data_IF_939879998764
#
_entry.id   IF_939879998764
#
_cell.length_a   1.000
_cell.length_b   1.000
_cell.length_c   1.000
_cell.angle_alpha   90.00
_cell.angle_beta   90.00
_cell.angle_gamma   90.00
#
_symmetry.space_group_name_H-M   'P 1'
#
loop_
_entity.id
_entity.type
_entity.pdbx_description
1 polymer ?
#
# COMPACT_ATOMS: atom_id res chain seq x y z
N UNK A 1 -27.94 47.06 12.83
CA UNK A 1 -28.34 46.22 11.77
C UNK A 1 -27.36 46.03 10.19
N UNK A 2 -26.44 46.91 10.26
CA UNK A 2 -25.18 46.72 9.21
C UNK A 2 -24.46 45.83 10.32
N UNK A 3 -24.43 45.59 11.36
CA UNK A 3 -23.23 44.43 12.27
C UNK A 3 -23.69 43.55 12.47
N UNK A 4 -25.31 43.27 12.23
CA UNK A 4 -25.99 42.28 12.22
C UNK A 4 -25.24 41.53 10.60
N UNK A 5 -25.86 42.21 9.67
CA UNK A 5 -25.51 41.54 8.41
C UNK A 5 -23.64 41.33 7.94
N UNK A 6 -23.01 42.25 8.55
CA UNK A 6 -21.34 41.60 8.46
C UNK A 6 -21.36 40.54 8.91
N UNK A 7 -22.04 40.56 10.61
CA UNK A 7 -21.47 39.34 11.61
C UNK A 7 -22.37 38.01 10.79
N UNK A 8 -22.97 38.18 10.09
CA UNK A 8 -23.95 36.89 9.57
C UNK A 8 -22.98 36.17 8.43
N UNK A 9 -22.59 37.45 7.76
CA UNK A 9 -21.62 37.26 6.65
C UNK A 9 -20.28 36.46 7.41
N UNK A 10 -19.52 37.16 8.26
CA UNK A 10 -18.51 36.56 9.07
C UNK A 10 -18.52 35.07 9.40
N UNK A 11 -19.52 34.95 10.10
CA UNK A 11 -19.88 33.18 9.87
C UNK A 11 -20.46 32.58 9.01
N UNK A 12 -20.82 32.56 8.08
CA UNK A 12 -20.84 32.38 7.00
C UNK A 12 -19.36 31.74 6.15
N UNK A 13 -18.70 32.50 5.99
CA UNK A 13 -18.03 32.58 5.64
C UNK A 13 -16.53 31.32 6.56
N UNK A 14 -16.49 31.77 7.97
CA UNK A 14 -15.61 31.03 8.98
C UNK A 14 -16.13 29.27 8.92
N UNK A 15 -16.90 28.90 8.17
CA UNK A 15 -17.14 27.85 7.85
C UNK A 15 -16.08 27.13 6.29
N UNK A 16 -15.46 27.78 5.63
CA UNK A 16 -14.58 27.30 4.83
C UNK A 16 -13.41 27.06 5.00
N UNK A 17 -13.00 27.02 6.07
CA UNK A 17 -11.14 27.30 6.86
C UNK A 17 -10.80 25.56 6.85
N UNK A 18 -12.00 24.65 7.09
CA UNK A 18 -11.65 23.03 7.35
C UNK A 18 -12.68 22.41 6.10
N UNK A 19 -11.57 21.54 5.60
CA UNK A 19 -12.00 20.48 4.33
C UNK A 19 -12.91 19.38 5.02
N UNK A 20 -12.98 19.41 6.73
CA UNK A 20 -13.71 17.99 7.55
C UNK A 20 -15.34 19.23 7.93
N UNK A 21 -16.12 18.50 7.43
CA UNK A 21 -17.58 19.08 8.14
C UNK A 21 -17.76 18.96 9.65
N UNK A 22 -18.44 19.83 9.78
CA UNK A 22 -18.00 19.94 11.48
C UNK A 22 -19.64 20.56 11.46
N UNK A 23 -20.50 19.98 13.00
CA UNK A 23 -21.39 20.40 13.61
C UNK A 23 -21.10 22.16 14.07
N UNK A 24 -20.21 22.51 14.49
CA UNK A 24 -19.82 23.88 14.41
C UNK A 24 -19.93 25.02 13.09
N UNK A 25 -20.17 24.44 12.03
CA UNK A 25 -20.16 25.18 10.84
C UNK A 25 -21.65 24.79 10.38
N UNK A 26 -22.67 23.68 11.21
CA UNK A 26 -23.32 23.87 10.77
C UNK A 26 -24.42 24.93 11.90
N UNK A 27 -23.80 25.03 12.90
CA UNK A 27 -24.36 26.07 13.79
C UNK A 27 -24.25 27.27 13.30
N UNK A 28 -23.33 27.47 12.84
CA UNK A 28 -22.74 29.24 12.70
C UNK A 28 -23.29 29.05 11.30
N UNK A 29 -24.08 28.85 10.07
CA UNK A 29 -24.41 28.88 9.20
C UNK A 29 -26.23 28.74 9.53
N UNK A 30 -26.67 28.24 10.14
CA UNK A 30 -27.76 28.31 10.85
C UNK A 30 -28.04 29.86 11.14
N UNK A 31 -27.20 30.13 12.10
CA UNK A 31 -27.56 31.13 12.63
C UNK A 31 -27.07 32.79 11.84
N UNK A 32 -26.23 32.38 10.73
CA UNK A 32 -26.34 33.01 10.29
C UNK A 32 -27.49 33.14 8.75
N UNK A 33 -28.27 32.55 8.70
CA UNK A 33 -29.39 31.96 8.08
C UNK A 33 -30.76 32.82 8.73
N UNK A 34 -30.48 32.49 10.55
CA UNK A 34 -31.46 33.03 11.02
C UNK A 34 -31.33 34.64 11.13
N UNK A 35 -30.45 35.20 11.19
CA UNK A 35 -30.21 36.67 11.13
C UNK A 35 -30.42 37.45 10.30
N UNK A 36 -29.82 36.91 8.60
CA UNK A 36 -30.43 37.41 7.38
C UNK A 36 -32.19 37.27 7.24
N UNK A 37 -32.91 36.57 8.14
CA UNK A 37 -34.53 35.93 7.96
C UNK A 37 -35.27 37.13 8.72
N UNK A 38 -34.63 37.74 9.45
CA UNK A 38 -35.32 38.99 10.55
C UNK A 38 -34.93 39.99 9.47
N UNK A 39 -34.31 40.07 8.83
CA UNK A 39 -34.38 41.40 7.73
C UNK A 39 -35.96 41.94 7.23
N UNK A 40 -36.15 42.84 7.34
CA UNK A 40 -37.83 43.60 6.69
C UNK A 40 -37.49 43.76 5.45
N UNK A 41 -38.50 43.52 4.74
CA UNK A 41 -38.80 43.56 3.04
C UNK A 41 -38.62 44.91 2.66
N UNK A 42 -38.52 46.46 3.78
CA UNK A 42 -38.72 47.27 3.06
C UNK A 42 -37.19 48.18 3.20
N UNK A 43 -36.16 47.00 3.76
CA UNK A 43 -34.87 47.04 3.74
C UNK A 43 -34.05 47.19 2.76
N UNK A 44 -32.94 48.47 2.19
CA UNK A 44 -32.28 48.48 0.99
C UNK A 44 -31.62 47.20 1.18
N UNK A 45 -31.39 46.45 2.00
CA UNK A 45 -30.55 45.69 1.77
C UNK A 45 -31.23 44.11 1.29
N UNK A 46 -32.31 44.12 2.10
CA UNK A 46 -33.10 42.81 1.78
C UNK A 46 -32.87 41.85 0.34
N UNK A 47 -33.05 42.74 -0.90
CA UNK A 47 -32.75 42.06 -1.80
C UNK A 47 -31.06 41.05 -1.91
N UNK A 48 -29.94 41.54 -1.41
CA UNK A 48 -28.54 41.09 -1.17
C UNK A 48 -28.91 40.41 -0.46
N UNK A 49 -29.48 40.36 1.12
CA UNK A 49 -29.96 39.53 2.01
C UNK A 49 -30.63 38.28 1.31
N UNK A 50 -31.72 38.12 0.66
CA UNK A 50 -32.48 37.20 -0.23
C UNK A 50 -31.34 36.36 -1.15
N UNK A 51 -30.83 37.34 -1.79
CA UNK A 51 -29.56 36.18 -2.64
C UNK A 51 -28.62 35.10 -1.58
N UNK A 52 -27.46 36.01 -0.70
CA UNK A 52 -27.63 34.99 -0.17
C UNK A 52 -28.00 33.97 0.60
N UNK A 53 -29.52 34.13 0.97
CA UNK A 53 -30.05 33.29 1.95
C UNK A 53 -30.05 32.06 0.94
N UNK A 54 -30.36 31.51 -0.41
CA UNK A 54 -30.72 30.97 -1.38
C UNK A 54 -28.73 30.01 -1.28
N UNK A 55 -28.00 30.91 -1.00
CA UNK A 55 -26.23 29.68 -1.32
C UNK A 55 -26.47 29.37 0.30
N UNK A 56 -26.81 30.33 0.99
CA UNK A 56 -26.76 29.84 3.01
C UNK A 56 -27.57 28.52 2.92
N UNK A 57 -28.85 28.47 2.44
CA UNK A 57 -29.59 27.10 2.84
C UNK A 57 -28.81 25.84 1.89
N UNK A 58 -28.74 25.97 0.58
CA UNK A 58 -28.00 24.86 0.26
C UNK A 58 -26.37 24.71 0.64
N UNK A 59 -25.74 25.40 1.46
CA UNK A 59 -24.23 25.65 1.57
C UNK A 59 -24.62 24.34 2.81
N UNK A 60 -25.97 24.59 3.79
CA UNK A 60 -26.23 24.10 5.18
C UNK A 60 -26.54 22.85 4.95
N UNK A 61 -27.19 22.41 3.61
CA UNK A 61 -27.69 21.22 3.43
C UNK A 61 -26.83 20.47 2.74
N UNK A 62 -25.41 20.97 2.09
CA UNK A 62 -24.53 20.39 2.08
C UNK A 62 -23.21 19.89 3.20
N UNK A 63 -23.14 20.65 3.93
CA UNK A 63 -22.77 20.24 5.32
C UNK A 63 -23.32 18.84 6.43
N UNK A 64 -24.45 19.33 6.05
CA UNK A 64 -25.55 18.32 6.88
C UNK A 64 -25.44 17.11 6.18
N UNK A 65 -25.40 16.50 4.71
CA UNK A 65 -25.29 15.80 4.27
C UNK A 65 -23.81 15.21 4.06
N UNK A 66 -22.58 15.63 3.77
CA UNK A 66 -21.28 15.39 4.52
C UNK A 66 -20.63 15.37 5.42
N UNK A 67 -21.41 15.71 6.56
CA UNK A 67 -21.19 15.35 8.07
C UNK A 67 -21.72 13.78 8.14
N UNK A 68 -23.17 13.74 7.94
CA UNK A 68 -23.21 12.32 7.83
C UNK A 68 -22.41 10.93 7.51
N UNK A 69 -22.00 11.43 6.18
CA UNK A 69 -21.14 11.00 5.55
C UNK A 69 -19.56 10.73 6.40
N UNK A 70 -18.95 12.04 6.98
CA UNK A 70 -17.66 12.06 7.79
C UNK A 70 -18.51 10.50 8.96
N UNK A 71 -19.33 10.83 9.70
CA UNK A 71 -19.87 9.80 10.71
C UNK A 71 -19.80 8.54 10.01
N UNK A 72 -20.59 8.09 9.21
CA UNK A 72 -20.87 6.88 8.97
C UNK A 72 -19.10 6.27 8.46
N UNK A 73 -18.15 7.07 7.70
CA UNK A 73 -16.36 6.97 7.12
C UNK A 73 -16.44 6.60 8.57
N UNK A 74 -16.01 7.26 9.67
CA UNK A 74 -15.91 6.90 10.99
C UNK A 74 -15.67 5.45 11.78
N UNK A 75 -17.13 4.95 11.20
CA UNK A 75 -16.98 3.74 11.72
C UNK A 75 -15.88 2.82 11.17
N UNK A 76 -15.00 3.01 9.97
CA UNK A 76 -13.84 2.65 9.28
C UNK A 76 -14.57 1.17 8.87
N UNK A 77 -15.76 0.70 8.26
CA UNK A 77 -16.50 -0.25 7.71
C UNK A 77 -16.30 -0.01 6.42
N UNK A 78 -15.74 -1.24 5.65
CA UNK A 78 -15.94 -1.01 3.97
C UNK A 78 -17.04 0.02 3.16
N UNK A 79 -18.35 -0.88 3.74
CA UNK A 79 -19.77 -0.33 3.34
C UNK A 79 -19.32 0.66 3.67
N UNK A 80 -19.37 0.88 4.85
CA UNK A 80 -19.94 2.97 5.19
C UNK A 80 -19.10 3.70 4.98
N UNK A 81 -17.66 3.65 4.71
CA UNK A 81 -16.08 4.68 4.19
C UNK A 81 -16.97 4.41 2.19
N UNK A 82 -17.35 3.54 1.54
CA UNK A 82 -18.23 3.38 0.11
C UNK A 82 -19.24 4.28 0.26
N UNK A 83 -20.48 3.95 1.08
CA UNK A 83 -21.35 4.77 1.22
C UNK A 83 -21.08 6.81 1.49
N UNK A 84 -20.07 6.85 2.29
CA UNK A 84 -19.38 8.04 2.03
C UNK A 84 -19.47 9.01 1.19
N UNK A 85 -18.36 7.61 0.41
CA UNK A 85 -17.39 7.62 -0.97
C UNK A 85 -18.87 8.12 -2.18
N UNK A 86 -19.70 7.91 -1.82
CA UNK A 86 -20.76 7.90 -2.65
C UNK A 86 -21.41 8.84 -2.57
N UNK A 87 -21.93 9.11 -1.15
CA UNK A 87 -23.03 10.33 -0.73
C UNK A 87 -22.09 11.87 -0.92
N UNK A 88 -20.59 12.08 -1.29
CA UNK A 88 -20.35 12.98 -1.53
C UNK A 88 -19.68 13.63 -2.86
N UNK A 89 -19.48 12.33 -3.34
CA UNK A 89 -19.47 12.63 -5.33
C UNK A 89 -20.81 12.47 -5.77
N UNK A 90 -22.03 12.55 -4.99
CA UNK A 90 -23.22 12.83 -5.98
C UNK A 90 -23.70 14.57 -5.70
N UNK A 91 -22.83 15.39 -4.87
CA UNK A 91 -22.62 16.73 -4.62
C UNK A 91 -22.90 17.41 -6.67
N UNK A 92 -23.64 18.03 -6.50
CA UNK A 92 -24.12 19.10 -8.12
C UNK A 92 -23.13 19.92 -8.69
N UNK A 93 -22.73 20.03 -9.75
CA UNK A 93 -21.22 21.03 -10.04
C UNK A 93 -21.65 22.23 -9.50
N UNK A 94 -22.60 22.89 -9.19
CA UNK A 94 -23.13 24.50 -9.09
C UNK A 94 -23.64 24.26 -7.68
N UNK A 95 -22.89 23.60 -6.69
CA UNK A 95 -23.13 23.59 -5.14
C UNK A 95 -21.70 24.69 -4.60
N UNK A 96 -22.05 24.69 -3.61
CA UNK A 96 -21.08 25.82 -2.77
C UNK A 96 -19.79 25.05 -2.22
N UNK A 97 -20.13 23.61 -1.75
CA UNK A 97 -19.16 22.63 -1.12
C UNK A 97 -18.73 21.53 -2.15
N UNK A 98 -18.83 22.08 -3.30
CA UNK A 98 -18.49 20.75 -4.34
C UNK A 98 -16.82 20.29 -4.12
N UNK A 99 -16.27 21.73 -3.82
CA UNK A 99 -15.04 21.00 -4.01
C UNK A 99 -14.39 20.31 -2.81
N UNK A 100 -15.24 20.58 -1.50
CA UNK A 100 -14.83 19.58 -0.31
C UNK A 100 -15.73 18.38 -0.41
N UNK A 101 -16.52 17.91 -1.03
CA UNK A 101 -17.15 16.90 -1.09
C UNK A 101 -16.12 15.88 -2.13
N UNK A 102 -15.92 16.49 -3.34
CA UNK A 102 -15.17 15.86 -3.95
C UNK A 102 -13.65 15.13 -3.89
N UNK A 103 -13.08 16.16 -2.27
CA UNK A 103 -12.24 16.08 -1.87
C UNK A 103 -12.23 14.99 -0.79
N UNK A 104 -13.39 14.76 0.11
CA UNK A 104 -13.59 13.87 0.59
C UNK A 104 -14.06 12.41 0.06
N UNK A 105 -14.70 12.47 -0.83
CA UNK A 105 -14.64 11.15 -2.24
C UNK A 105 -13.80 10.77 -2.43
N UNK A 106 -13.19 10.96 -2.63
CA UNK A 106 -11.31 10.70 -3.49
C UNK A 106 -10.66 10.30 -2.27
N UNK A 107 -10.75 10.89 -1.11
CA UNK A 107 -10.32 10.02 0.56
C UNK A 107 -10.63 9.56 0.43
N UNK A 108 -12.25 9.01 0.82
CA UNK A 108 -12.78 7.69 1.34
C UNK A 108 -12.75 6.35 0.20
N UNK A 109 -12.30 6.83 -1.24
CA UNK A 109 -12.27 5.74 -2.29
C UNK A 109 -10.78 5.04 -2.56
N UNK A 110 -9.85 6.28 -1.39
CA UNK A 110 -8.31 5.35 -1.56
C UNK A 110 -8.36 4.91 -0.40
N UNK A 111 -9.06 5.13 0.54
CA UNK A 111 -9.14 4.30 2.23
C UNK A 111 -9.40 2.91 1.69
N UNK A 112 -10.43 2.74 1.01
CA UNK A 112 -11.08 1.89 0.53
C UNK A 112 -10.63 0.21 -0.63
N UNK A 113 -9.77 1.17 -1.43
CA UNK A 113 -8.77 0.80 -2.07
C UNK A 113 -7.77 0.20 -1.31
N UNK A 114 -7.38 0.89 -0.45
CA UNK A 114 -5.79 0.53 0.48
C UNK A 114 -6.51 -0.92 1.30
N UNK A 115 -8.11 -0.65 1.81
CA UNK A 115 -8.45 -2.01 1.94
C UNK A 115 -7.92 -3.60 0.90
N UNK A 116 -8.98 -3.07 0.32
CA UNK A 116 -8.95 -3.65 -1.06
C UNK A 116 -7.62 -4.74 -1.50
N UNK A 117 -6.64 -3.79 -1.48
CA UNK A 117 -5.48 -4.03 -1.54
C UNK A 117 -4.58 -4.80 -0.84
N UNK A 118 -4.35 -4.36 0.52
CA UNK A 118 -4.17 -4.97 1.65
C UNK A 118 -4.41 -6.19 1.70
N UNK A 119 -5.66 -6.68 1.46
CA UNK A 119 -6.13 -8.22 1.17
C UNK A 119 -5.43 -9.05 0.20
N UNK A 120 -5.12 -8.17 -0.92
CA UNK A 120 -4.93 -8.91 -2.28
C UNK A 120 -3.23 -9.10 -1.91
N UNK A 121 -2.64 -8.32 -1.45
CA UNK A 121 -1.01 -8.65 -0.82
C UNK A 121 -0.97 -9.85 0.48
N UNK A 122 -1.38 -9.51 1.25
CA UNK A 122 -1.77 -10.85 2.39
C UNK A 122 -2.03 -11.79 1.77
N UNK A 123 -2.56 -12.41 1.11
CA UNK A 123 -3.13 -13.31 0.47
C UNK A 123 -1.97 -13.40 -0.50
N UNK A 124 -1.47 -13.19 -0.96
CA UNK A 124 -0.11 -13.30 -1.89
C UNK A 124 1.15 -13.54 -1.16
N UNK A 125 1.49 -12.61 -0.08
CA UNK A 125 2.43 -13.64 1.02
C UNK A 125 1.84 -14.83 1.52
N UNK A 126 0.54 -15.06 1.96
CA UNK A 126 0.19 -16.95 2.26
C UNK A 126 0.36 -17.51 0.98
N UNK A 127 -0.21 -16.99 -0.07
CA UNK A 127 0.75 -18.00 -1.17
C UNK A 127 1.79 -17.78 -1.15
N UNK A 128 3.06 -17.20 -1.39
CA UNK A 128 4.61 -17.36 -1.09
C UNK A 128 5.22 -17.67 -0.10
N UNK A 129 4.85 -17.74 0.92
CA UNK A 129 5.22 -19.18 2.06
C UNK A 129 6.16 -20.49 1.69
N UNK A 130 5.17 -21.06 0.85
CA UNK A 130 5.89 -22.24 0.82
C UNK A 130 7.36 -22.44 -0.07
N UNK A 131 7.44 -20.93 -0.56
CA UNK A 131 9.25 -20.66 -1.60
C UNK A 131 9.23 -21.38 -2.84
N UNK A 132 8.23 -21.89 -2.87
CA UNK A 132 8.25 -23.02 -4.11
C UNK A 132 8.04 -22.21 -5.75
N UNK A 133 8.58 -22.40 -6.81
CA UNK A 133 8.37 -21.60 -7.88
C UNK A 133 7.17 -22.05 -8.41
N UNK A 134 6.50 -22.38 -8.02
CA UNK A 134 4.86 -22.56 -8.40
C UNK A 134 4.10 -21.60 -7.71
N UNK A 135 4.67 -21.62 -6.22
CA UNK A 135 3.84 -20.65 -4.99
C UNK A 135 3.98 -19.60 -5.19
N UNK A 136 5.40 -18.93 -5.61
CA UNK A 136 5.78 -17.52 -5.91
C UNK A 136 5.12 -16.99 -6.96
N UNK A 137 5.17 -17.77 -8.10
CA UNK A 137 4.36 -17.37 -9.22
C UNK A 137 2.84 -16.79 -9.18
N UNK A 138 2.08 -18.03 -8.22
CA UNK A 138 0.68 -17.60 -7.86
C UNK A 138 0.86 -16.14 -6.82
N UNK A 139 1.71 -16.31 -6.03
CA UNK A 139 1.57 -14.45 -5.38
C UNK A 139 1.83 -13.73 -5.95
N UNK A 140 2.70 -13.65 -7.00
CA UNK A 140 3.15 -12.59 -8.09
C UNK A 140 1.48 -12.16 -8.66
N UNK A 141 1.10 -13.19 -9.54
CA UNK A 141 -0.48 -12.96 -9.96
C UNK A 141 -1.32 -12.35 -8.98
N UNK A 142 -1.14 -12.80 -7.76
CA UNK A 142 -1.75 -12.14 -6.59
C UNK A 142 -1.83 -10.26 -6.53
N UNK A 143 -0.56 -10.72 -6.45
CA UNK A 143 0.33 -9.51 -6.16
C UNK A 143 0.00 -8.09 -7.28
N UNK A 144 0.10 -8.74 -8.18
CA UNK A 144 -0.58 -8.06 -9.73
C UNK A 144 -1.93 -7.25 -10.03
N UNK A 145 -2.65 -8.42 -8.53
CA UNK A 145 -3.98 -7.46 -9.05
C UNK A 145 -4.33 -5.94 -8.29
N UNK A 146 -3.48 -5.94 -7.91
CA UNK A 146 -3.06 -3.90 -7.43
C UNK A 146 -2.67 -3.19 -8.73
N UNK A 147 -3.30 -2.28 -9.31
CA UNK A 147 -3.53 -1.40 -10.04
C UNK A 147 -2.38 -0.47 -10.06
N UNK A 148 -2.31 0.38 -10.97
CA UNK A 148 -0.59 1.43 -11.43
C UNK A 148 -1.05 2.73 -10.31
N UNK A 149 -2.66 3.04 -10.17
CA UNK A 149 -3.14 3.98 -9.81
C UNK A 149 -3.26 3.87 -8.17
N UNK A 150 -3.73 2.68 -7.47
CA UNK A 150 -3.88 2.41 -6.35
C UNK A 150 -2.80 2.74 -5.40
N UNK A 151 -3.21 2.98 -4.33
CA UNK A 151 -2.14 3.49 -3.06
C UNK A 151 -0.93 2.53 -2.84
N UNK A 152 -1.74 1.08 -2.83
CA UNK A 152 -0.25 -0.18 -2.54
C UNK A 152 0.10 -0.60 -3.61
N UNK A 153 0.26 0.04 -5.05
CA UNK A 153 0.78 0.07 -5.91
C UNK A 153 2.74 -0.27 -6.03
N UNK A 154 3.40 0.12 -5.15
CA UNK A 154 4.31 0.20 -5.22
C UNK A 154 5.10 -0.82 -4.15
N UNK A 155 4.35 -1.06 -2.95
CA UNK A 155 4.19 -2.55 -2.50
C UNK A 155 4.28 -3.52 -2.79
N UNK A 156 3.34 -4.03 -3.89
CA UNK A 156 2.51 -5.04 -4.32
C UNK A 156 3.69 -5.25 -5.39
N UNK A 157 4.27 -3.82 -6.58
CA UNK A 157 5.72 -4.24 -7.41
C UNK A 157 6.69 -4.69 -6.96
N UNK A 158 7.28 -3.98 -5.29
CA UNK A 158 8.55 -4.38 -4.70
C UNK A 158 8.36 -5.77 -4.26
N UNK A 159 7.06 -6.68 -3.83
CA UNK A 159 6.39 -8.21 -3.46
C UNK A 159 6.82 -9.10 -4.90
N UNK A 160 6.43 -8.26 -5.89
CA UNK A 160 6.72 -8.93 -7.25
C UNK A 160 8.24 -9.27 -7.85
N UNK A 161 8.93 -8.13 -7.55
CA UNK A 161 10.71 -8.35 -7.90
C UNK A 161 10.71 -9.42 -6.75
N UNK A 162 10.62 -8.63 -5.56
CA UNK A 162 11.59 -10.12 -4.69
C UNK A 162 11.03 -11.34 -5.10
N UNK A 163 10.02 -11.46 -5.38
CA UNK A 163 9.62 -13.37 -5.75
C UNK A 163 9.99 -13.59 -7.00
N UNK A 164 10.21 -12.69 -8.15
CA UNK A 164 10.85 -12.90 -9.48
C UNK A 164 12.41 -12.96 -9.18
N UNK A 165 12.60 -12.27 -8.55
CA UNK A 165 13.90 -12.73 -8.22
C UNK A 165 15.00 -14.13 -7.82
N UNK A 166 13.78 -14.68 -6.69
CA UNK A 166 13.74 -15.92 -5.97
C UNK A 166 13.54 -17.02 -7.25
N UNK A 167 12.33 -16.80 -7.55
CA UNK A 167 12.07 -17.72 -9.12
C UNK A 167 13.56 -17.67 -9.91
N UNK A 168 13.96 -16.59 -10.12
CA UNK A 168 15.29 -16.66 -11.02
C UNK A 168 16.47 -17.57 -10.44
N UNK A 169 16.63 -17.49 -9.23
CA UNK A 169 17.86 -18.01 -8.22
C UNK A 169 17.29 -19.51 -8.61
N UNK A 170 16.47 -19.76 -8.23
CA UNK A 170 15.74 -21.91 -8.55
C UNK A 170 16.35 -21.85 -9.80
N UNK A 171 15.93 -21.32 -10.88
CA UNK A 171 16.24 -21.22 -12.26
C UNK A 171 17.52 -21.31 -12.91
N UNK A 172 18.54 -20.46 -12.22
CA UNK A 172 19.92 -20.39 -12.33
C UNK A 172 20.94 -21.42 -11.56
N UNK A 173 20.09 -21.52 -10.48
CA UNK A 173 21.01 -22.42 -9.34
C UNK A 173 21.60 -23.90 -9.83
N UNK A 174 21.01 -24.83 -10.60
CA UNK A 174 21.64 -26.15 -11.14
C UNK A 174 22.54 -25.68 -12.49
N UNK A 175 22.44 -24.94 -13.32
CA UNK A 175 23.60 -24.13 -13.98
C UNK A 175 24.71 -23.67 -13.14
N UNK A 176 24.57 -23.11 -12.04
CA UNK A 176 25.47 -22.47 -11.46
C UNK A 176 26.09 -23.62 -10.27
N UNK A 177 25.74 -24.58 -10.00
CA UNK A 177 25.88 -25.57 -9.59
C UNK A 177 26.43 -26.82 -9.96
N UNK A 178 26.60 -26.85 -11.40
CA UNK A 178 26.97 -27.90 -12.44
C UNK A 178 27.94 -27.16 -12.38
N UNK A 179 28.56 -25.74 -13.05
CA UNK A 179 29.44 -25.03 -13.24
C UNK A 179 30.66 -24.84 -11.92
N UNK A 180 29.97 -24.93 -11.22
CA UNK A 180 30.86 -25.12 -9.91
C UNK A 180 31.66 -26.04 -10.05
N UNK A 181 31.15 -27.63 -9.90
CA UNK A 181 31.53 -29.08 -10.32
C UNK A 181 32.78 -29.19 -11.26
N UNK A 182 32.45 -28.84 -12.08
CA UNK A 182 33.45 -28.79 -13.84
C UNK A 182 34.79 -27.89 -13.77
N UNK A 183 34.64 -26.66 -12.44
CA UNK A 183 35.89 -26.37 -12.37
C UNK A 183 36.75 -26.87 -11.46
N UNK A 184 35.79 -27.32 -10.32
CA UNK A 184 36.56 -28.16 -9.10
C UNK A 184 37.26 -29.70 -9.60
N UNK A 185 37.00 -29.54 -11.01
CA UNK A 185 37.68 -30.88 -11.50
C UNK A 185 38.62 -30.79 -12.67
N UNK A 186 39.04 -29.35 -12.69
CA UNK A 186 40.06 -28.40 -13.48
C UNK A 186 39.66 -28.37 -15.11
N UNK A 187 37.99 -28.42 -15.06
CA UNK A 187 37.50 -28.04 -16.54
C UNK A 187 36.81 -26.86 -16.16
N UNK A 188 37.56 -25.89 -16.18
CA UNK A 188 37.45 -24.49 -16.59
C UNK A 188 36.84 -24.04 -17.49
N UNK A 189 36.88 -24.55 -18.79
CA UNK A 189 36.51 -24.08 -20.07
C UNK A 189 34.87 -24.35 -20.15
N UNK A 190 34.47 -25.78 -19.66
CA UNK A 190 33.42 -26.15 -19.87
C UNK A 190 32.28 -25.62 -18.80
N UNK A 191 33.16 -25.11 -17.37
CA UNK A 191 32.58 -24.62 -16.04
C UNK A 191 32.02 -23.01 -16.65
N UNK A 192 32.84 -22.47 -17.30
CA UNK A 192 32.86 -20.81 -17.97
C UNK A 192 31.45 -21.11 -18.76
N UNK A 193 31.95 -21.82 -19.89
CA UNK A 193 30.64 -22.28 -20.62
C UNK A 193 28.91 -22.48 -20.14
N UNK A 194 28.86 -22.90 -18.84
CA UNK A 194 27.84 -23.76 -18.18
C UNK A 194 27.24 -22.13 -17.50
N UNK A 195 27.97 -21.76 -16.95
CA UNK A 195 28.29 -20.53 -15.82
C UNK A 195 27.37 -19.12 -16.74
N UNK A 196 28.18 -19.32 -18.09
CA UNK A 196 27.56 -18.39 -18.87
C UNK A 196 26.21 -17.87 -19.60
N UNK A 197 25.40 -19.41 -19.09
CA UNK A 197 23.57 -19.11 -19.57
C UNK A 197 23.06 -18.39 -18.57
N UNK A 198 23.85 -18.04 -17.19
CA UNK A 198 23.21 -16.88 -16.24
C UNK A 198 23.58 -15.70 -17.25
N UNK A 199 22.05 -14.80 -17.28
CA UNK A 199 21.80 -13.84 -17.98
C UNK A 199 22.50 -12.70 -17.45
N UNK A 200 22.64 -11.28 -18.33
CA UNK A 200 22.59 -10.01 -17.98
C UNK A 200 21.16 -9.51 -16.65
N UNK A 201 21.29 -8.95 -15.58
CA UNK A 201 20.26 -8.72 -14.87
C UNK A 201 19.38 -9.57 -14.15
N UNK A 202 19.93 -11.07 -13.92
CA UNK A 202 20.15 -11.90 -13.32
C UNK A 202 20.04 -11.80 -11.92
N UNK A 203 19.80 -11.86 -10.36
CA UNK A 203 20.10 -11.90 -9.07
C UNK A 203 21.68 -12.88 -9.28
N UNK A 204 21.90 -13.70 -9.76
CA UNK A 204 23.02 -14.39 -9.67
C UNK A 204 24.50 -13.92 -10.74
N UNK A 205 23.94 -12.77 -11.33
CA UNK A 205 24.96 -12.76 -12.67
C UNK A 205 26.13 -12.06 -12.46
N UNK A 206 26.41 -11.10 -11.51
CA UNK A 206 27.44 -10.22 -11.33
C UNK A 206 28.51 -11.31 -10.20
N UNK A 207 27.52 -12.32 -9.19
CA UNK A 207 28.54 -13.05 -8.69
C UNK A 207 29.31 -14.39 -9.75
N UNK A 208 28.51 -14.87 -10.54
CA UNK A 208 29.22 -15.48 -11.47
C UNK A 208 30.13 -14.72 -12.10
N UNK A 209 29.78 -14.00 -12.76
CA UNK A 209 30.60 -12.92 -13.62
C UNK A 209 32.03 -12.66 -13.26
N UNK A 210 32.29 -12.51 -11.78
CA UNK A 210 33.45 -12.13 -10.88
C UNK A 210 34.35 -13.79 -11.10
N UNK A 211 33.30 -15.13 -10.73
CA UNK A 211 34.18 -16.27 -11.27
C UNK A 211 34.46 -16.95 -12.54
N UNK A 212 34.05 -16.17 -12.91
CA UNK A 212 34.43 -16.86 -14.34
C UNK A 212 35.33 -15.94 -15.11
N UNK A 213 35.52 -14.65 -14.25
CA UNK A 213 36.69 -13.91 -14.32
C UNK A 213 38.42 -14.65 -14.01
N UNK A 214 37.46 -15.16 -12.89
CA UNK A 214 38.57 -16.07 -12.05
C UNK A 214 39.39 -17.39 -12.48
N UNK A 215 38.05 -17.94 -12.89
CA UNK A 215 38.61 -19.34 -14.07
C UNK A 215 39.49 -19.24 -15.23
N UNK A 216 39.07 -18.00 -15.90
CA UNK A 216 39.75 -17.13 -17.23
C UNK A 216 41.11 -16.93 -16.61
N UNK A 217 41.45 -16.55 -15.50
CA UNK A 217 43.24 -16.16 -15.30
C UNK A 217 43.55 -17.86 -14.59
N UNK A 218 42.90 -18.73 -14.01
CA UNK A 218 43.43 -20.26 -13.82
C UNK A 218 43.93 -20.70 -15.55
N UNK A 219 43.19 -20.76 -16.07
CA UNK A 219 43.34 -21.06 -17.76
C UNK A 219 44.57 -20.64 -18.49
N UNK A 220 44.84 -19.64 -17.56
CA UNK A 220 46.19 -18.17 -18.51
C UNK A 220 47.10 -18.59 -17.78
N UNK A 221 47.36 -19.30 -16.52
CA UNK A 221 48.28 -19.66 -15.48
C UNK A 221 49.11 -21.39 -15.95
N UNK A 222 50.26 -21.52 -16.21
CA UNK A 222 50.98 -22.76 -17.02
C UNK A 222 50.75 -23.47 -15.65
N UNK A 223 50.58 -24.88 -16.29
CA UNK A 223 49.80 -25.73 -14.88
C UNK A 223 51.28 -26.16 -14.15
N UNK A 224 51.17 -26.03 -12.38
CA UNK A 224 51.66 -25.72 -12.13
C UNK A 224 52.29 -27.16 -11.84
N UNK A 225 54.61 -27.57 -12.18
CA UNK A 225 54.63 -28.57 -11.98
C UNK A 225 54.29 -29.38 -10.43
N UNK A 226 53.76 -30.58 -10.48
CA UNK A 226 53.48 -31.41 -9.30
C UNK A 226 54.42 -31.45 -8.54
N UNK A 227 54.72 -30.57 -7.67
CA UNK A 227 55.73 -31.09 -6.13
C UNK A 227 55.68 -32.63 -6.10
N UNK A 228 57.18 -32.57 -6.85
CA UNK A 228 57.65 -34.04 -6.24
C UNK A 228 58.53 -33.52 -4.88
N UNK A 229 57.68 -34.65 -4.17
CA UNK A 229 58.33 -35.06 -2.59
C UNK A 229 59.49 -34.88 -2.57
N UNK A 230 60.59 -33.98 -2.50
CA UNK A 230 61.47 -34.04 -1.72
C UNK A 230 61.81 -33.51 -0.52
N UNK A 231 61.78 -34.14 0.52
CA UNK A 231 61.96 -34.23 1.77
C UNK A 231 63.82 -34.90 2.05
N UNK A 232 64.67 -33.68 2.03
CA UNK A 232 65.74 -33.87 2.44
C UNK A 232 65.98 -32.28 3.37
N UNK A 233 66.24 -32.33 4.76
CA UNK A 233 67.09 -31.87 5.72
C UNK A 233 68.41 -30.40 5.67
N UNK A 234 68.52 -29.73 6.16
CA UNK A 234 69.06 -29.33 7.29
C UNK A 234 68.74 -28.38 8.29
N UNK A 235 68.78 -28.33 9.74
CA UNK A 235 68.61 -27.44 10.57
C UNK A 235 69.42 -26.08 10.34
N UNK A 236 68.64 -24.82 11.34
CA UNK A 236 69.04 -23.92 11.78
C UNK A 236 68.39 -23.46 12.94
N UNK A 237 68.71 -23.83 13.88
CA UNK A 237 67.83 -23.14 15.14
C UNK A 237 68.78 -21.63 15.12
N UNK A 238 67.73 -20.61 15.98
CA UNK A 238 67.75 -20.06 17.18
C UNK A 238 66.97 -19.20 17.50
N UNK A 239 66.04 -19.73 18.63
CA UNK A 239 64.76 -19.23 18.66
C UNK A 239 64.54 -17.88 19.63
N UNK A 240 63.59 -17.19 20.21
CA UNK A 240 63.12 -16.32 20.54
C UNK A 240 61.53 -16.62 20.83
N UNK A 241 60.79 -17.63 21.80
CA UNK A 241 60.57 -17.34 23.31
C UNK A 241 59.30 -16.39 23.43
N UNK A 242 58.08 -17.36 23.45
CA UNK A 242 56.97 -17.33 24.04
C UNK A 242 56.62 -16.82 24.86
N UNK A 243 55.16 -16.05 25.21
CA UNK A 243 54.41 -16.50 25.69
C UNK A 243 52.81 -15.65 25.98
N UNK A 244 51.20 -16.05 26.60
CA UNK A 244 50.51 -16.91 25.84
C UNK A 244 49.05 -16.14 26.05
N UNK A 245 48.30 -16.83 25.79
CA UNK A 245 47.21 -16.88 25.64
C UNK A 245 45.87 -15.85 24.94
N UNK A 246 44.37 -16.75 24.59
CA UNK A 246 43.69 -17.79 25.53
C UNK A 246 42.85 -18.07 24.21
N UNK A 247 42.44 -19.68 24.80
CA UNK A 247 41.21 -20.52 23.96
C UNK A 247 39.71 -19.82 24.64
N UNK A 248 39.52 -19.81 23.52
CA UNK A 248 37.60 -19.64 24.02
C UNK A 248 36.95 -19.76 22.58
N UNK A 249 36.34 -21.04 22.54
CA UNK A 249 34.83 -21.61 22.83
C UNK A 249 34.25 -21.40 21.58
N UNK A 250 33.72 -22.27 20.83
CA UNK A 250 32.66 -22.86 20.41
C UNK A 250 31.12 -22.57 21.54
N UNK A 251 30.29 -21.62 20.79
CA UNK A 251 28.83 -21.95 22.23
C UNK A 251 28.16 -22.00 21.31
N UNK A 252 26.87 -22.88 21.17
CA UNK A 252 25.92 -23.47 20.18
C UNK A 252 24.75 -22.37 19.94
N UNK A 253 24.43 -21.76 19.38
CA UNK A 253 23.10 -21.17 19.05
C UNK A 253 21.48 -22.28 19.94
N UNK A 254 20.91 -21.68 20.86
CA UNK A 254 20.02 -22.73 21.28
C UNK A 254 18.78 -23.06 20.01
N UNK A 255 18.23 -24.04 20.23
CA UNK A 255 16.88 -24.36 19.63
C UNK A 255 16.03 -23.67 20.43
N UNK A 256 14.99 -22.57 20.14
CA UNK A 256 13.90 -22.73 20.72
C UNK A 256 13.02 -23.69 19.69
N UNK A 257 12.65 -24.50 19.53
CA UNK A 257 11.15 -25.33 19.46
C UNK A 257 9.98 -25.62 20.37
N UNK A 258 9.61 -24.28 20.48
CA UNK A 258 8.20 -24.39 20.79
C UNK A 258 7.42 -24.03 20.13
N UNK A 259 6.84 -25.23 19.29
CA UNK A 259 5.48 -25.34 18.68
C UNK A 259 3.90 -24.91 19.27
N UNK A 260 2.86 -23.81 19.13
CA UNK A 260 1.82 -23.96 19.18
C UNK A 260 1.01 -24.91 18.36
N UNK A 261 0.20 -25.76 18.70
CA UNK A 261 -0.66 -26.91 17.88
C UNK A 261 -1.75 -25.44 17.96
N UNK A 262 -1.90 -24.71 16.62
CA UNK A 262 -3.51 -24.67 16.24
C UNK A 262 -4.09 -25.39 15.21
N UNK A 263 -4.93 -25.69 15.52
CA UNK A 263 -6.58 -26.61 15.27
C UNK A 263 -6.20 -25.83 14.01
N UNK A 264 -6.45 -26.35 12.81
CA UNK A 264 -7.29 -26.02 11.32
C UNK A 264 -8.95 -25.47 11.52
N UNK A 265 -9.01 -24.19 11.37
CA UNK A 265 -10.39 -24.02 11.01
C UNK A 265 -10.80 -24.03 9.13
N UNK A 266 -11.70 -24.90 9.06
CA UNK A 266 -12.03 -25.19 7.90
C UNK A 266 -12.37 -23.88 6.51
N UNK A 267 -12.18 -24.12 5.19
CA UNK A 267 -12.09 -22.77 4.41
C UNK A 267 -13.42 -22.52 4.69
N UNK A 268 -13.82 -21.19 4.94
CA UNK A 268 -15.52 -20.77 4.62
C UNK A 268 -15.69 -20.37 2.90
N UNK A 269 -16.61 -21.33 2.20
CA UNK A 269 -17.00 -21.04 0.98
C UNK A 269 -17.19 -19.61 0.22
N UNK A 270 -16.33 -19.54 -0.84
CA UNK A 270 -16.04 -18.34 -1.88
C UNK A 270 -17.72 -18.13 -2.42
N UNK A 271 -17.72 -16.84 -1.53
CA UNK A 271 -18.54 -16.24 -2.32
C UNK A 271 -18.58 -15.84 -4.18
N UNK A 272 -19.25 -16.11 -4.63
CA UNK A 272 -18.65 -16.16 -6.38
C UNK A 272 -18.66 -14.73 -6.90
N UNK A 273 -18.08 -14.14 -7.27
CA UNK A 273 -17.93 -12.92 -8.03
C UNK A 273 -19.61 -12.68 -9.29
N UNK A 274 -20.58 -12.35 -8.60
CA UNK A 274 -21.04 -11.63 -9.26
C UNK A 274 -20.69 -10.66 -10.20
N UNK A 275 -20.88 -9.94 -11.12
CA UNK A 275 -20.70 -9.04 -11.75
C UNK A 275 -21.71 -8.37 -11.53
N UNK A 276 -21.69 -7.23 -10.75
CA UNK A 276 -21.81 -5.70 -10.32
C UNK A 276 -22.29 -5.00 -11.26
N UNK A 277 -22.25 -5.17 -12.69
CA UNK A 277 -22.67 -4.23 -13.86
C UNK A 277 -24.40 -4.17 -13.71
N UNK A 278 -25.30 -3.25 -13.20
CA UNK A 278 -26.85 -3.03 -13.10
C UNK A 278 -27.45 -3.56 -11.88
N UNK A 279 -28.13 -2.61 -11.66
CA UNK A 279 -29.53 -3.09 -11.02
C UNK A 279 -29.74 -3.34 -9.37
N UNK A 280 -29.33 -2.46 -8.52
CA UNK A 280 -29.70 -1.83 -7.50
C UNK A 280 -31.12 -1.04 -7.57
N UNK A 281 -32.10 -1.07 -7.90
CA UNK A 281 -33.30 -0.39 -7.87
C UNK A 281 -33.72 -0.16 -6.13
N UNK A 282 -33.18 0.66 -5.65
CA UNK A 282 -34.02 0.91 -4.34
C UNK A 282 -34.59 1.92 -4.06
N UNK A 283 -35.98 0.93 -3.82
CA UNK A 283 -37.13 2.33 -4.35
C UNK A 283 -37.13 3.72 -3.21
N UNK A 284 -37.35 4.92 -3.73
CA UNK A 284 -37.63 5.43 -2.30
C UNK A 284 -38.95 5.89 -2.72
N UNK A 285 -39.42 5.11 -1.30
CA UNK A 285 -40.97 5.47 -0.42
C UNK A 285 -41.10 6.15 0.58
N UNK A 286 -41.67 7.19 0.74
CA UNK A 286 -41.74 7.80 2.07
C UNK A 286 -40.61 8.96 2.62
N UNK A 287 -40.52 9.71 1.83
CA UNK A 287 -40.14 11.18 3.00
C UNK A 287 -41.25 11.70 3.55
N UNK A 288 -41.08 12.40 4.36
CA UNK A 288 -41.96 12.71 5.25
C UNK A 288 -41.64 14.75 4.86
N UNK A 289 -43.40 15.05 3.94
CA UNK A 289 -43.10 16.50 3.57
C UNK A 289 -43.03 17.30 4.69
N UNK A 290 -42.57 18.54 4.40
CA UNK A 290 -42.38 19.85 5.69
C UNK A 290 -43.79 19.97 5.97
N UNK A 291 -43.91 20.17 7.58
CA UNK A 291 -44.85 20.61 7.64
C UNK A 291 -44.92 22.01 7.66
N UNK A 292 -46.13 22.44 6.72
CA UNK A 292 -46.36 23.90 6.65
C UNK A 292 -47.10 24.49 8.35
N UNK A 293 -46.60 25.23 9.02
CA UNK A 293 -46.89 26.53 9.79
C UNK A 293 -47.33 27.05 9.15
N UNK A 294 -48.65 26.89 9.19
CA UNK A 294 -50.02 28.04 9.45
C UNK A 294 -49.56 29.37 10.53
N UNK A 295 -49.49 30.37 10.28
CA UNK A 295 -49.48 31.51 11.35
C UNK A 295 -51.04 31.63 11.13
N UNK A 296 -51.80 31.86 12.15
CA UNK A 296 -52.84 32.25 12.69
C UNK A 296 -52.55 33.26 13.77
#
# INVERSE_FOLDING_TARGET
RLDMISQAHQLAIATDTDWIPSLHHIFQLGEAISAVQTIPADSRWYPHAQTQLIHWEAQLADIQQLHLAQASARLGLPATVKWAAHQAAQLPNDRPRRIQAQTLAAHWTKEIQRVHDRNHLEWANRLAQPGTRASLKMAIVEAQKVERDRPLYGEAQQLVNDWTQQIEVYEDEPYWTLAQSLARQGKFQEAIETAAVIRPGRSLYASVQTTIARWQQEIQQPPRPAGINSSVMTPASTPLSVQPAITQSLQALPTNSASPTITPLQPQPLIPEQSWGEHLHFYPDSMPTPVTISSQ
#
